data_IF_843045333202
#
_entry.id   IF_843045333202
#
_cell.length_a   1.000
_cell.length_b   1.000
_cell.length_c   1.000
_cell.angle_alpha   90.00
_cell.angle_beta   90.00
_cell.angle_gamma   90.00
#
_symmetry.space_group_name_H-M   'P 1'
#
loop_
_entity.id
_entity.type
_entity.pdbx_description
1 polymer ?
#
# COMPACT_ATOMS: atom_id res chain seq x y z
N UNK A 1 -15.70 -30.22 -13.97
CA UNK A 1 -16.36 -29.63 -13.79
C UNK A 1 -15.90 -28.53 -12.93
N UNK A 2 -15.16 -27.56 -13.67
CA UNK A 2 -14.57 -26.56 -13.15
C UNK A 2 -15.16 -25.68 -11.85
N UNK A 3 -15.40 -25.22 -11.15
CA UNK A 3 -16.15 -24.39 -10.25
C UNK A 3 -16.21 -22.98 -10.79
N UNK A 4 -17.04 -22.61 -11.21
CA UNK A 4 -17.57 -21.30 -11.44
C UNK A 4 -16.89 -20.01 -10.27
N UNK A 5 -15.83 -19.10 -11.17
CA UNK A 5 -15.09 -18.17 -10.27
C UNK A 5 -16.45 -17.20 -9.96
N UNK A 6 -16.12 -16.90 -8.91
CA UNK A 6 -17.33 -16.05 -7.65
C UNK A 6 -16.74 -14.68 -8.06
N UNK A 7 -17.61 -13.74 -8.38
CA UNK A 7 -17.59 -12.18 -9.05
C UNK A 7 -16.49 -11.44 -8.25
N UNK A 8 -15.96 -11.85 -6.95
CA UNK A 8 -15.85 -10.95 -5.97
C UNK A 8 -13.96 -11.44 -5.93
N UNK A 9 -13.74 -13.01 -6.17
CA UNK A 9 -12.67 -13.27 -6.22
C UNK A 9 -12.10 -13.02 -7.88
N UNK A 10 -13.08 -12.61 -8.81
CA UNK A 10 -12.87 -12.16 -10.49
C UNK A 10 -12.31 -10.76 -10.56
N UNK A 11 -13.25 -9.99 -9.59
CA UNK A 11 -12.68 -8.58 -9.27
C UNK A 11 -11.63 -8.33 -8.68
N UNK A 12 -11.31 -9.05 -7.54
CA UNK A 12 -10.06 -8.61 -6.90
C UNK A 12 -8.72 -9.19 -7.95
N UNK A 13 -9.09 -10.57 -8.47
CA UNK A 13 -7.90 -10.71 -9.26
C UNK A 13 -7.38 -10.10 -10.52
N UNK A 14 -8.32 -9.33 -11.15
CA UNK A 14 -8.35 -8.66 -12.23
C UNK A 14 -7.74 -7.08 -11.60
N UNK A 15 -7.71 -6.60 -10.55
CA UNK A 15 -7.62 -5.83 -10.23
C UNK A 15 -5.53 -5.95 -9.62
N UNK A 16 -5.47 -6.64 -9.22
CA UNK A 16 -4.09 -7.45 -8.85
C UNK A 16 -3.27 -7.18 -9.92
N UNK A 17 -3.89 -8.08 -10.80
CA UNK A 17 -3.40 -8.10 -12.46
C UNK A 17 -2.98 -7.05 -13.06
N UNK A 18 -4.21 -5.95 -12.90
CA UNK A 18 -4.34 -5.01 -13.54
C UNK A 18 -3.33 -3.88 -13.13
N UNK A 19 -2.57 -3.94 -11.81
CA UNK A 19 -1.80 -2.99 -11.41
C UNK A 19 -0.38 -3.76 -11.09
N UNK A 20 -0.44 -5.17 -10.92
CA UNK A 20 0.94 -5.55 -11.12
C UNK A 20 2.07 -5.39 -12.28
N UNK A 21 2.87 -5.26 -12.28
CA UNK A 21 3.68 -5.26 -12.87
C UNK A 21 3.42 -6.23 -14.44
N UNK A 22 4.11 -5.75 -15.68
CA UNK A 22 4.21 -7.14 -16.46
C UNK A 22 5.47 -8.52 -16.29
N UNK A 23 5.58 -8.72 -15.17
CA UNK A 23 6.33 -9.58 -14.96
C UNK A 23 5.56 -10.76 -14.20
N UNK A 24 4.38 -10.40 -13.96
CA UNK A 24 3.36 -11.92 -13.67
C UNK A 24 4.29 -12.59 -12.58
N UNK A 25 4.66 -11.62 -11.52
CA UNK A 25 5.48 -12.17 -10.16
C UNK A 25 4.19 -12.49 -9.35
N UNK A 26 4.23 -14.00 -8.99
CA UNK A 26 2.78 -13.63 -7.69
C UNK A 26 2.99 -13.30 -6.36
N UNK A 27 4.31 -12.97 -5.95
CA UNK A 27 4.08 -12.20 -4.62
C UNK A 27 3.73 -10.88 -4.41
N UNK A 28 3.88 -10.36 -5.71
CA UNK A 28 3.28 -9.08 -6.27
C UNK A 28 2.26 -9.28 -6.57
N UNK A 29 1.36 -9.79 -7.10
CA UNK A 29 -0.25 -9.64 -7.59
C UNK A 29 -0.67 -10.02 -6.11
N UNK A 30 0.12 -10.99 -5.23
CA UNK A 30 -0.80 -11.81 -3.90
C UNK A 30 -0.70 -10.62 -2.57
N UNK A 31 0.70 -9.47 -2.67
CA UNK A 31 0.66 -8.39 -1.77
C UNK A 31 -0.21 -6.91 -2.38
N UNK A 32 -0.42 -7.36 -3.46
CA UNK A 32 -1.83 -5.81 -4.14
C UNK A 32 -3.03 -6.20 -3.72
N UNK A 33 -3.45 -8.10 -3.96
CA UNK A 33 -4.55 -8.36 -3.40
C UNK A 33 -4.79 -8.45 -1.52
N UNK A 34 -3.57 -8.29 -0.57
CA UNK A 34 -3.93 -8.08 0.20
C UNK A 34 -4.34 -7.09 0.94
N UNK A 35 -3.11 -5.80 0.01
CA UNK A 35 -3.47 -4.40 0.71
C UNK A 35 -5.01 -4.42 0.07
N UNK A 36 -5.37 -4.07 -0.84
CA UNK A 36 -7.00 -3.89 -1.36
C UNK A 36 -7.99 -4.90 -0.38
N UNK A 37 -7.84 -5.94 0.03
CA UNK A 37 -8.61 -6.47 1.17
C UNK A 37 -8.71 -5.55 2.47
N UNK A 38 -7.45 -5.09 2.74
CA UNK A 38 -7.07 -4.49 4.25
C UNK A 38 -7.33 -2.97 4.24
N UNK A 39 -7.53 -2.41 2.82
CA UNK A 39 -7.88 -1.19 2.67
C UNK A 39 -9.45 -1.06 2.77
N UNK A 40 -10.14 -2.17 2.18
CA UNK A 40 -11.37 -2.72 1.94
C UNK A 40 -12.08 -2.85 3.64
N UNK A 41 -11.14 -3.71 4.19
CA UNK A 41 -11.83 -3.93 5.65
C UNK A 41 -11.81 -2.37 6.73
N UNK A 42 -10.50 -1.86 6.57
CA UNK A 42 -10.13 -0.85 7.68
C UNK A 42 -10.94 0.18 7.16
N UNK A 43 -11.64 0.25 6.07
CA UNK A 43 -12.89 1.19 6.09
C UNK A 43 -14.41 0.71 6.46
N UNK A 44 -14.59 -0.26 6.25
CA UNK A 44 -15.77 -1.18 7.12
C UNK A 44 -16.80 -1.51 5.60
N UNK A 45 -15.72 -1.52 4.34
CA UNK A 45 -16.12 -2.33 3.40
C UNK A 45 -16.94 -3.90 3.74
N UNK A 46 -17.80 -4.42 3.36
CA UNK A 46 -18.09 -6.04 3.30
C UNK A 46 -17.68 -6.61 2.05
N UNK A 47 -17.48 -6.27 1.32
CA UNK A 47 -17.16 -6.30 -0.28
C UNK A 47 -16.35 -5.62 -0.90
N UNK A 48 -15.45 -5.92 -1.68
CA UNK A 48 -14.44 -5.83 -2.61
C UNK A 48 -14.95 -4.20 -3.91
N UNK A 49 -16.27 -5.07 -4.42
CA UNK A 49 -16.84 -4.27 -5.26
C UNK A 49 -17.36 -3.19 -4.57
N UNK A 50 -18.10 -2.70 -3.10
CA UNK A 50 -18.71 -2.17 -3.11
C UNK A 50 -17.37 -1.32 -2.41
N UNK A 51 -16.61 -1.59 -2.05
CA UNK A 51 -15.20 -0.68 -1.57
C UNK A 51 -14.87 0.25 -3.13
N UNK A 52 -14.65 -0.37 -4.42
CA UNK A 52 -14.32 0.34 -5.47
C UNK A 52 -15.29 1.32 -5.88
N UNK A 53 -16.54 0.75 -6.10
CA UNK A 53 -17.40 1.55 -6.49
C UNK A 53 -17.54 3.39 -5.72
N UNK A 54 -16.94 3.45 -3.84
CA UNK A 54 -16.71 4.31 -3.32
C UNK A 54 -15.17 5.11 -3.51
N UNK A 55 -14.36 4.24 -3.50
CA UNK A 55 -12.97 4.96 -3.18
C UNK A 55 -12.51 5.01 -4.39
N UNK A 56 -12.60 6.23 -5.53
CA UNK A 56 -12.49 6.97 -6.45
C UNK A 56 -10.89 6.47 -6.91
N UNK A 57 -9.35 6.64 -5.82
CA UNK A 57 -8.63 5.97 -6.10
C UNK A 57 -7.82 4.82 -6.29
N UNK A 58 -9.28 3.67 -5.84
CA UNK A 58 -8.84 2.48 -6.49
C UNK A 58 -9.82 1.86 -7.17
N UNK A 59 -10.86 2.76 -7.62
CA UNK A 59 -11.79 2.89 -9.12
C UNK A 59 -10.42 3.08 -10.38
N UNK A 60 -9.50 3.85 -9.82
CA UNK A 60 -8.72 4.08 -11.39
C UNK A 60 -8.53 2.98 -12.17
N UNK A 61 -8.28 2.14 -11.32
CA UNK A 61 -7.51 0.74 -11.96
C UNK A 61 -9.32 -0.29 -12.70
N UNK A 62 -10.09 0.08 -12.39
CA UNK A 62 -11.11 -0.08 -12.94
C UNK A 62 -11.81 0.63 -14.03
N UNK A 63 -11.58 2.04 -14.00
CA UNK A 63 -12.30 3.34 -14.92
C UNK A 63 -10.82 3.74 -15.90
N UNK A 64 -9.85 3.36 -15.53
CA UNK A 64 -8.72 3.75 -16.88
C UNK A 64 -8.42 3.42 -17.69
N UNK A 65 -9.20 1.97 -18.19
CA UNK A 65 -9.39 0.93 -19.28
C UNK A 65 -7.75 0.16 -19.19
N UNK A 66 -7.53 -0.45 -17.95
CA UNK A 66 -6.24 -1.01 -17.79
C UNK A 66 -6.50 -2.51 -19.02
N UNK A 67 -5.59 -2.61 -19.69
CA UNK A 67 -5.84 -3.97 -20.76
C UNK A 67 -5.49 -5.54 -19.98
N UNK A 68 -4.68 -5.72 -18.89
CA UNK A 68 -4.98 -6.50 -18.02
C UNK A 68 -5.80 -6.75 -17.41
N UNK A 69 -6.59 -5.67 -16.21
CA UNK A 69 -7.26 -5.49 -15.84
C UNK A 69 -8.79 -6.35 -16.45
N UNK A 70 -9.14 -5.65 -17.73
CA UNK A 70 -10.34 -5.85 -18.42
C UNK A 70 -10.38 -7.17 -19.52
N UNK A 71 -8.88 -7.64 -19.75
CA UNK A 71 -8.52 -8.91 -19.98
C UNK A 71 -8.74 -10.24 -18.88
N UNK A 72 -8.44 -9.60 -17.93
CA UNK A 72 -9.27 -10.92 -16.96
C UNK A 72 -10.73 -11.07 -16.33
N UNK A 73 -10.99 -9.64 -16.39
CA UNK A 73 -12.56 -9.32 -16.00
C UNK A 73 -13.32 -10.05 -17.29
N UNK A 74 -12.65 -10.13 -18.75
CA UNK A 74 -13.84 -10.60 -19.46
C UNK A 74 -13.35 -11.93 -20.27
N UNK A 75 -12.39 -12.51 -19.69
CA UNK A 75 -11.75 -14.09 -19.77
C UNK A 75 -12.81 -15.30 -19.26
N UNK A 76 -13.15 -16.16 -20.26
CA UNK A 76 -13.81 -17.50 -19.61
C UNK A 76 -12.89 -18.00 -18.66
N UNK A 77 -13.42 -18.41 -17.34
CA UNK A 77 -12.70 -19.48 -16.69
C UNK A 77 -11.35 -20.26 -16.94
N UNK A 78 -12.03 -20.93 -18.27
CA UNK A 78 -10.96 -21.80 -18.76
C UNK A 78 -9.94 -21.20 -19.31
N UNK A 79 -10.02 -19.76 -19.74
CA UNK A 79 -8.88 -18.75 -20.33
C UNK A 79 -8.07 -18.78 -19.02
N UNK A 80 -8.66 -18.31 -17.82
CA UNK A 80 -7.83 -17.86 -16.91
C UNK A 80 -7.07 -19.43 -16.30
N UNK A 81 -7.57 -20.03 -16.32
CA UNK A 81 -7.33 -21.49 -15.86
C UNK A 81 -5.67 -21.91 -16.48
N UNK A 82 -5.84 -22.01 -18.01
CA UNK A 82 -5.32 -22.04 -18.65
C UNK A 82 -3.91 -21.12 -18.99
N UNK A 83 -4.19 -19.85 -18.46
CA UNK A 83 -3.12 -18.84 -18.35
C UNK A 83 -2.54 -18.69 -16.99
N UNK A 84 -1.23 -19.15 -16.99
CA UNK A 84 -0.24 -19.23 -15.67
C UNK A 84 -0.23 -17.87 -15.00
N UNK A 85 -0.60 -16.54 -15.67
CA UNK A 85 -0.66 -15.21 -14.99
C UNK A 85 -1.87 -14.98 -14.25
N UNK A 86 -2.94 -15.07 -15.19
CA UNK A 86 -4.10 -15.18 -14.71
C UNK A 86 -4.61 -15.85 -13.74
N UNK A 87 -4.27 -17.24 -13.64
CA UNK A 87 -4.49 -18.53 -12.63
C UNK A 87 -3.73 -17.97 -11.42
N UNK A 88 -2.67 -16.91 -11.48
CA UNK A 88 -1.67 -17.05 -10.11
C UNK A 88 -2.54 -15.68 -9.86
N UNK A 89 -2.96 -14.67 -10.35
CA UNK A 89 -4.24 -13.92 -9.97
C UNK A 89 -5.48 -14.08 -8.93
N UNK A 90 -5.84 -14.96 -9.80
CA UNK A 90 -7.26 -15.70 -8.81
C UNK A 90 -6.56 -16.19 -7.58
N UNK A 91 -5.37 -17.19 -7.82
CA UNK A 91 -4.43 -17.72 -6.98
C UNK A 91 -4.42 -16.94 -5.21
N UNK A 92 -3.72 -15.70 -5.76
CA UNK A 92 -3.94 -14.21 -5.12
C UNK A 92 -4.56 -13.97 -4.73
N UNK A 93 -5.98 -13.59 -4.56
CA UNK A 93 -7.04 -12.85 -4.52
C UNK A 93 -7.95 -14.12 -3.59
N UNK A 94 -7.44 -15.11 -4.13
CA UNK A 94 -8.30 -16.40 -2.95
C UNK A 94 -7.31 -16.44 -2.18
N UNK A 95 -6.37 -16.64 -1.64
CA UNK A 95 -5.74 -16.01 -0.38
C UNK A 95 -5.90 -14.85 0.13
N UNK A 96 -5.72 -13.48 -0.26
CA UNK A 96 -6.44 -12.49 0.57
C UNK A 96 -7.58 -12.12 0.95
N UNK A 97 -8.34 -13.19 0.30
CA UNK A 97 -10.06 -12.82 0.36
C UNK A 97 -10.18 -13.95 1.54
N UNK A 98 -9.51 -15.06 1.47
CA UNK A 98 -9.63 -15.82 3.06
C UNK A 98 -8.54 -15.84 3.93
N UNK A 99 -7.94 -14.90 4.11
CA UNK A 99 -7.16 -14.21 5.12
C UNK A 99 -5.82 -15.24 5.14
N UNK A 100 -5.11 -15.56 4.32
CA UNK A 100 -4.14 -16.42 3.42
C UNK A 100 -2.74 -15.32 4.02
N UNK A 101 -1.76 -15.85 3.47
CA UNK A 101 -0.72 -15.03 3.86
C UNK A 101 -0.51 -13.65 3.36
N UNK A 102 -0.05 -12.92 4.18
CA UNK A 102 0.13 -11.52 3.67
C UNK A 102 1.64 -10.68 3.24
N UNK A 103 1.62 -10.66 2.03
CA UNK A 103 2.82 -11.42 1.14
C UNK A 103 3.37 -9.63 1.38
N UNK A 104 2.45 -8.79 1.66
CA UNK A 104 2.37 -7.21 1.31
C UNK A 104 3.22 -7.18 2.87
N UNK A 105 3.11 -7.82 4.05
CA UNK A 105 3.98 -7.61 5.26
C UNK A 105 2.98 -6.68 6.19
N UNK A 106 1.76 -6.29 5.99
CA UNK A 106 0.90 -5.19 6.71
C UNK A 106 1.23 -3.95 5.95
N UNK A 107 1.06 -3.92 4.29
CA UNK A 107 0.90 -2.68 3.79
C UNK A 107 -0.31 -2.01 3.27
N UNK A 108 -0.15 -0.53 3.76
CA UNK A 108 -1.54 -0.45 3.73
C UNK A 108 -1.49 0.54 1.73
N UNK A 109 -0.54 0.69 1.54
CA UNK A 109 -0.20 1.88 0.29
C UNK A 109 0.78 0.76 -0.43
N UNK A 110 1.32 1.37 -2.01
CA UNK A 110 2.17 1.01 -2.94
C UNK A 110 2.30 1.86 -3.71
N UNK A 111 3.71 1.77 -4.43
CA UNK A 111 4.34 2.66 -5.13
C UNK A 111 4.89 1.41 -6.57
N UNK A 112 4.56 1.92 -7.85
CA UNK A 112 5.25 1.26 -8.57
C UNK A 112 6.30 2.11 -9.46
N UNK A 113 6.60 2.03 -10.69
CA UNK A 113 8.17 2.77 -11.22
C UNK A 113 7.94 4.26 -11.22
N UNK A 114 6.71 5.06 -11.00
CA UNK A 114 6.52 6.39 -10.84
C UNK A 114 7.14 7.24 -9.72
N UNK A 115 7.20 6.42 -8.50
CA UNK A 115 8.05 6.93 -7.13
C UNK A 115 9.20 7.32 -7.91
N UNK A 116 10.11 6.45 -8.94
CA UNK A 116 11.46 6.90 -9.42
C UNK A 116 11.12 8.10 -10.45
N UNK A 117 10.48 7.94 -11.54
CA UNK A 117 10.64 8.77 -12.10
C UNK A 117 9.72 9.83 -12.21
N UNK A 118 8.94 10.51 -11.10
CA UNK A 118 8.49 11.32 -10.54
C UNK A 118 8.86 11.77 -9.20
N UNK A 119 10.08 11.71 -8.62
CA UNK A 119 10.69 11.43 -7.67
C UNK A 119 10.46 12.32 -6.62
N UNK A 120 10.71 13.80 -7.25
CA UNK A 120 10.67 15.41 -7.10
C UNK A 120 9.35 15.61 -6.43
N UNK A 121 8.68 15.32 -7.46
CA UNK A 121 6.59 15.71 -6.77
C UNK A 121 6.37 14.31 -6.20
N UNK A 122 6.84 13.76 -5.88
CA UNK A 122 6.01 12.53 -5.67
C UNK A 122 5.77 12.87 -4.32
N UNK A 123 3.96 12.19 -3.73
CA UNK A 123 3.43 12.67 -2.65
C UNK A 123 4.42 11.90 -1.46
N UNK A 124 4.39 10.67 -1.58
CA UNK A 124 5.18 9.90 -0.28
C UNK A 124 6.36 10.51 0.06
N UNK A 125 6.94 10.55 -1.30
CA UNK A 125 8.72 10.81 -0.81
C UNK A 125 8.78 12.29 -0.43
N UNK A 126 7.82 13.25 -0.67
CA UNK A 126 7.86 14.68 0.09
C UNK A 126 7.17 14.56 1.25
N UNK A 127 6.28 13.27 1.80
CA UNK A 127 6.39 13.07 2.94
C UNK A 127 7.30 12.44 3.72
N UNK A 128 8.47 11.87 3.46
CA UNK A 128 9.40 11.55 3.96
C UNK A 128 9.03 9.74 3.97
N UNK A 129 10.39 8.96 3.19
CA UNK A 129 10.28 7.75 2.65
C UNK A 129 11.26 6.90 3.47
N UNK A 130 10.94 5.76 4.05
CA UNK A 130 12.19 4.88 4.30
C UNK A 130 12.26 3.23 4.18
N UNK A 131 13.20 2.61 3.88
CA UNK A 131 13.23 1.19 3.59
C UNK A 131 13.67 0.64 5.01
N UNK A 132 12.81 -0.23 5.20
CA UNK A 132 13.01 -0.89 6.41
C UNK A 132 13.94 -1.99 5.91
N UNK A 133 14.08 -2.50 5.03
CA UNK A 133 14.95 -3.15 4.28
C UNK A 133 15.77 -3.39 2.57
N UNK A 134 16.91 -2.83 2.79
CA UNK A 134 17.85 -2.45 1.81
C UNK A 134 17.13 -3.45 0.25
N UNK A 135 16.66 -4.19 0.48
CA UNK A 135 15.91 -5.14 -0.89
C UNK A 135 14.79 -4.47 -1.30
N UNK A 136 14.06 -3.55 -0.18
CA UNK A 136 12.93 -3.10 -0.31
C UNK A 136 13.07 -2.19 -2.02
N UNK A 137 14.32 -1.48 -1.58
CA UNK A 137 14.79 -0.33 -3.02
C UNK A 137 15.12 -0.82 -4.39
N UNK A 138 13.76 -1.41 -4.24
CA UNK A 138 13.87 -2.22 -6.47
C UNK A 138 14.41 -1.10 -7.30
N UNK A 139 13.82 0.11 -6.49
CA UNK A 139 14.58 1.63 -7.73
C UNK A 139 15.67 2.12 -7.71
N UNK A 140 16.55 2.24 -6.82
CA UNK A 140 17.55 2.61 -6.43
C UNK A 140 17.57 4.02 -5.81
N UNK A 141 16.03 4.53 -5.67
CA UNK A 141 15.84 5.95 -5.30
C UNK A 141 16.25 6.05 -3.41
N UNK A 142 16.49 7.46 -3.02
CA UNK A 142 17.33 8.29 -2.20
C UNK A 142 16.16 7.86 -1.13
N UNK A 143 16.12 7.47 -0.26
CA UNK A 143 15.03 7.61 0.77
C UNK A 143 15.22 9.62 1.16
N UNK A 144 13.77 9.78 2.01
CA UNK A 144 14.01 11.17 2.30
C UNK A 144 13.36 11.94 3.85
N UNK A 145 13.39 12.39 3.89
CA UNK A 145 13.17 13.18 5.08
C UNK A 145 12.20 14.03 5.57
N UNK A 146 11.08 14.29 6.65
CA UNK A 146 10.15 15.50 6.69
C UNK A 146 10.21 15.34 8.70
N UNK A 147 11.46 16.03 8.95
CA UNK A 147 11.58 16.13 10.69
C UNK A 147 10.69 16.79 11.08
N UNK A 148 9.85 15.91 12.28
CA UNK A 148 8.54 16.82 12.95
C UNK A 148 8.86 16.70 14.81
N UNK A 149 9.11 17.77 15.29
CA UNK A 149 9.43 17.28 16.78
C UNK A 149 7.98 17.89 17.39
N UNK A 150 8.01 17.70 18.57
CA UNK A 150 7.44 18.25 19.54
C UNK A 150 7.87 18.66 20.78
N UNK A 151 7.86 19.72 21.05
CA UNK A 151 8.65 20.67 21.85
C UNK A 151 7.99 21.19 23.17
N UNK A 152 7.89 20.51 24.11
CA UNK A 152 7.44 21.70 25.35
C UNK A 152 8.50 22.55 25.79
N UNK A 153 7.72 23.90 26.10
CA UNK A 153 8.48 24.68 26.74
C UNK A 153 8.13 24.85 28.06
N UNK A 154 8.54 25.10 29.07
CA UNK A 154 8.36 25.48 30.60
C UNK A 154 9.01 26.43 30.97
N UNK A 155 8.12 27.71 31.32
CA UNK A 155 8.92 28.74 32.02
C UNK A 155 9.19 28.28 33.53
N UNK A 156 10.31 28.29 34.03
CA UNK A 156 10.88 28.06 35.52
C UNK A 156 11.68 29.47 36.14
N UNK A 157 11.23 29.66 37.38
CA UNK A 157 11.50 31.18 37.92
C UNK A 157 13.20 30.45 38.79
N UNK A 158 14.59 30.74 38.31
CA UNK A 158 15.21 30.20 38.82
C UNK A 158 16.11 31.60 39.14
N UNK A 159 16.56 31.73 40.35
CA UNK A 159 16.98 32.88 41.55
C UNK A 159 16.40 34.24 41.03
N UNK A 160 15.13 34.44 40.66
CA UNK A 160 14.45 35.75 40.36
C UNK A 160 14.33 35.63 38.93
N UNK A 161 14.92 35.15 38.10
CA UNK A 161 15.03 35.32 36.49
C UNK A 161 13.83 34.36 36.17
N UNK A 162 13.09 34.57 35.19
CA UNK A 162 12.60 33.77 34.49
C UNK A 162 13.28 32.92 33.52
N UNK A 163 13.43 31.52 33.35
CA UNK A 163 14.57 30.34 32.43
C UNK A 163 13.12 30.23 31.91
N UNK A 164 14.13 29.69 30.37
CA UNK A 164 12.99 29.20 29.30
C UNK A 164 13.19 27.77 29.13
N UNK A 165 12.81 26.76 29.68
CA UNK A 165 13.46 25.26 29.64
C UNK A 165 12.69 24.76 28.21
N UNK A 166 12.83 24.18 27.40
CA UNK A 166 12.52 23.08 25.79
C UNK A 166 13.40 21.81 26.48
N UNK A 167 11.89 21.24 25.93
CA UNK A 167 12.35 19.42 26.11
C UNK A 167 11.75 19.11 24.84
N UNK A 168 12.00 18.39 24.32
CA UNK A 168 11.89 17.00 22.92
C UNK A 168 10.69 16.10 23.30
N UNK A 169 9.31 16.23 23.43
CA UNK A 169 8.59 15.31 23.54
C UNK A 169 8.53 13.71 22.98
N UNK A 170 8.60 14.68 21.62
CA UNK A 170 8.45 13.38 20.14
C UNK A 170 9.05 13.91 19.12
N UNK A 171 9.42 13.34 18.44
CA UNK A 171 10.08 13.43 17.19
C UNK A 171 10.08 12.22 16.17
N UNK A 172 9.47 12.30 14.80
CA UNK A 172 9.60 11.66 13.66
C UNK A 172 10.38 12.10 12.38
N UNK A 173 10.61 11.53 11.59
CA UNK A 173 11.56 12.06 10.27
C UNK A 173 10.94 11.58 9.21
N UNK A 174 9.98 10.55 9.03
CA UNK A 174 9.49 10.16 7.98
C UNK A 174 7.45 9.50 8.10
N UNK A 175 6.88 9.39 6.76
CA UNK A 175 5.72 8.97 7.30
C UNK A 175 5.31 7.72 6.68
N UNK A 176 6.55 7.31 5.76
CA UNK A 176 6.15 5.84 4.88
C UNK A 176 7.69 4.95 5.09
N UNK A 177 7.08 3.83 5.70
CA UNK A 177 8.39 2.60 5.81
C UNK A 177 7.81 1.64 4.69
N UNK A 178 9.16 1.06 4.41
CA UNK A 178 8.50 -0.29 3.32
C UNK A 178 8.39 -1.51 4.76
N UNK A 179 7.64 -2.34 3.74
CA UNK A 179 7.02 -3.70 4.79
C UNK A 179 7.16 -4.94 3.28
N UNK A 180 7.28 -4.84 1.87
CA UNK A 180 7.92 -5.22 0.99
C UNK A 180 8.32 -4.97 -0.03
N UNK A 181 8.71 -5.90 -1.25
CA UNK A 181 8.91 -5.43 -2.62
C UNK A 181 8.90 -6.63 -3.17
N UNK A 182 7.95 -6.68 -4.30
CA UNK A 182 8.16 -7.88 -5.37
C UNK A 182 7.58 -7.11 -7.45
N UNK A 183 8.56 -7.71 -7.79
CA UNK A 183 8.34 -7.58 -9.37
C UNK A 183 8.57 -5.78 -9.20
N UNK A 184 7.66 -4.97 -9.88
CA UNK A 184 7.61 -3.91 -10.11
C UNK A 184 6.63 -3.08 -8.85
N UNK A 185 6.72 -3.30 -7.63
CA UNK A 185 6.25 -2.55 -6.48
C UNK A 185 6.81 -2.67 -5.20
N UNK A 186 6.53 -1.81 -4.57
CA UNK A 186 6.78 -1.27 -3.11
C UNK A 186 5.88 -1.22 -2.37
N UNK A 187 5.59 -1.93 -1.19
CA UNK A 187 4.77 -2.07 -0.55
C UNK A 187 4.85 -0.92 0.61
N UNK A 188 4.39 0.17 1.03
CA UNK A 188 4.48 0.88 2.76
C UNK A 188 3.39 0.85 3.66
N UNK A 189 3.84 0.99 4.71
CA UNK A 189 2.94 1.29 5.79
C UNK A 189 3.31 2.60 6.64
N UNK A 190 2.52 3.04 7.38
CA UNK A 190 2.86 4.69 7.87
C UNK A 190 3.54 4.36 9.53
N UNK A 191 4.51 4.87 9.27
CA UNK A 191 5.72 4.92 10.64
C UNK A 191 4.77 4.88 11.89
N UNK A 192 5.09 4.04 13.30
CA UNK A 192 4.48 3.86 14.00
C UNK A 192 4.40 5.16 15.22
N UNK A 193 5.75 5.67 14.69
CA UNK A 193 5.80 7.18 15.70
C UNK A 193 5.32 8.41 15.12
N UNK A 194 4.39 7.59 13.97
CA UNK A 194 3.64 9.46 13.23
C UNK A 194 2.43 9.12 13.78
N UNK A 195 1.81 7.64 13.51
CA UNK A 195 0.26 7.42 13.78
C UNK A 195 0.18 7.64 15.96
N UNK A 196 1.21 7.26 16.15
CA UNK A 196 1.04 7.34 17.80
C UNK A 196 0.79 8.89 18.10
N UNK A 197 1.73 9.85 17.76
CA UNK A 197 2.04 11.54 17.33
C UNK A 197 0.33 11.87 16.97
N UNK A 198 0.07 11.18 15.91
CA UNK A 198 -1.22 12.21 15.23
C UNK A 198 -2.30 11.50 15.32
N UNK A 199 -2.40 10.38 15.86
CA UNK A 199 -3.47 9.54 16.03
C UNK A 199 -4.20 9.35 14.70
N UNK A 200 -3.63 9.88 13.57
CA UNK A 200 -3.67 9.36 12.39
C UNK A 200 -4.40 7.59 12.09
N UNK A 201 -4.89 7.81 11.18
CA UNK A 201 -5.42 6.39 10.85
C UNK A 201 -4.55 5.65 9.74
N UNK A 202 -4.09 4.40 10.28
CA UNK A 202 -2.87 3.69 9.53
C UNK A 202 -3.49 3.67 7.59
N UNK A 203 -4.22 3.67 7.80
CA UNK A 203 -5.01 3.51 6.20
C UNK A 203 -5.44 4.76 5.19
N UNK A 204 -5.55 5.63 5.23
CA UNK A 204 -5.40 7.25 5.10
C UNK A 204 -3.87 7.91 4.98
#
# INVERSE_FOLDING_TARGET
MTEKLDSETRLLAAMAYGESSTADVFEEMAALANVMVRQSRARGYSTIAAFTAKEASFSYVVADGNKRYAKLMTAKDEEIENSPSMSDAVKAAKNALNGGEDYSNGAYFWDGADIRSNYKNHFKVAKGIRFTDPSHNIYGIKESTKLVKKIKTTKIKVNGKIETRKEELWRYDHIYQSTAAYGGTIFWKQNPDYIRYTHAKEYL
#
